data_IF_802526173607
#
_entry.id   IF_802526173607
#
_cell.length_a   1.000
_cell.length_b   1.000
_cell.length_c   1.000
_cell.angle_alpha   90.00
_cell.angle_beta   90.00
_cell.angle_gamma   90.00
#
_symmetry.space_group_name_H-M   'P 1'
#
loop_
_entity.id
_entity.type
_entity.pdbx_description
1 polymer ?
#
# COMPACT_ATOMS: atom_id res chain seq x y z
N UNK A 1 26.50 -8.35 -14.79
CA UNK A 1 24.76 -8.19 -15.66
C UNK A 1 25.80 -8.62 -17.21
N UNK A 2 25.41 -9.55 -18.30
CA UNK A 2 26.10 -9.58 -19.49
C UNK A 2 25.47 -7.84 -20.41
N UNK A 3 26.50 -7.80 -21.52
CA UNK A 3 25.77 -6.12 -22.00
C UNK A 3 25.08 -6.47 -22.76
N UNK A 4 24.19 -4.91 -22.65
CA UNK A 4 22.81 -5.02 -23.24
C UNK A 4 22.93 -4.05 -24.61
N UNK A 5 22.09 -4.54 -25.12
CA UNK A 5 21.97 -3.90 -27.07
C UNK A 5 21.74 -2.49 -26.45
N UNK A 6 22.10 -2.20 -27.65
CA UNK A 6 21.86 0.13 -27.71
C UNK A 6 20.20 -0.54 -28.58
N UNK A 7 18.93 -0.35 -28.00
CA UNK A 7 17.72 -0.06 -28.39
C UNK A 7 18.21 1.22 -29.64
N UNK A 8 16.60 0.95 -30.88
CA UNK A 8 16.38 2.22 -32.15
C UNK A 8 16.14 2.63 -31.19
N UNK A 9 16.30 4.22 -30.85
CA UNK A 9 15.80 5.67 -30.62
C UNK A 9 14.41 5.98 -31.14
N UNK A 10 13.28 6.56 -30.89
CA UNK A 10 12.04 6.58 -32.18
C UNK A 10 12.74 7.98 -32.49
N UNK A 11 12.14 8.14 -33.53
CA UNK A 11 11.99 9.21 -34.71
C UNK A 11 11.59 10.38 -34.51
N UNK A 12 11.79 11.91 -34.47
CA UNK A 12 11.05 12.81 -33.91
C UNK A 12 10.09 13.59 -35.28
N UNK A 13 10.39 12.53 -36.20
CA UNK A 13 9.17 13.65 -37.05
C UNK A 13 8.24 14.53 -36.84
N UNK A 14 7.43 14.05 -35.53
CA UNK A 14 6.74 14.66 -35.58
C UNK A 14 6.88 14.87 -33.58
N UNK A 15 6.17 16.04 -32.92
CA UNK A 15 6.43 15.86 -31.44
C UNK A 15 6.04 14.66 -30.61
N UNK A 16 7.04 14.24 -29.99
CA UNK A 16 7.17 12.91 -29.12
C UNK A 16 6.46 13.26 -27.81
N UNK A 17 5.27 13.09 -27.54
CA UNK A 17 4.50 12.97 -25.81
C UNK A 17 4.94 12.04 -25.18
N UNK A 18 6.09 12.28 -23.90
CA UNK A 18 5.64 11.30 -22.93
C UNK A 18 5.04 12.15 -21.50
N UNK A 19 4.20 11.53 -20.96
CA UNK A 19 3.31 11.61 -20.01
C UNK A 19 4.13 10.65 -18.99
N UNK A 20 4.34 10.92 -17.29
CA UNK A 20 5.06 10.49 -16.41
C UNK A 20 4.01 10.80 -15.53
N UNK A 21 3.41 9.69 -14.17
CA UNK A 21 2.35 9.59 -13.61
C UNK A 21 2.89 9.04 -12.71
N UNK A 22 2.74 9.61 -11.42
CA UNK A 22 3.04 8.83 -10.08
C UNK A 22 2.25 9.51 -8.77
N UNK A 23 2.89 9.34 -7.69
CA UNK A 23 2.24 9.83 -6.37
C UNK A 23 3.55 11.16 -6.00
N UNK A 24 2.88 12.15 -5.47
CA UNK A 24 3.78 13.10 -5.27
C UNK A 24 4.73 13.08 -4.20
N UNK A 25 5.76 13.45 -4.31
CA UNK A 25 6.93 13.36 -3.46
C UNK A 25 7.79 11.68 -4.05
N UNK A 26 7.15 10.82 -5.22
CA UNK A 26 8.17 9.98 -5.35
C UNK A 26 9.15 10.18 -6.54
N UNK A 27 9.16 11.21 -7.27
CA UNK A 27 10.29 11.68 -8.13
C UNK A 27 9.63 11.26 -9.80
N UNK A 28 8.40 11.81 -9.60
CA UNK A 28 7.55 11.98 -11.45
C UNK A 28 8.43 13.46 -11.54
N UNK A 29 8.48 14.40 -11.07
CA UNK A 29 8.88 15.80 -11.69
C UNK A 29 10.61 15.47 -11.54
N UNK A 30 11.37 14.33 -10.61
CA UNK A 30 12.85 14.16 -11.38
C UNK A 30 12.95 13.53 -12.69
N UNK A 31 12.19 12.84 -12.96
CA UNK A 31 11.79 12.17 -14.23
C UNK A 31 11.84 13.43 -15.83
N UNK A 32 11.00 14.28 -15.30
CA UNK A 32 10.56 15.11 -15.97
C UNK A 32 11.61 15.76 -16.30
N UNK A 33 12.52 16.61 -15.45
CA UNK A 33 13.72 17.27 -15.64
C UNK A 33 14.64 16.58 -16.37
N UNK A 34 15.21 14.88 -16.05
CA UNK A 34 16.20 14.53 -16.32
C UNK A 34 15.75 14.18 -17.83
N UNK A 35 14.71 13.75 -18.36
CA UNK A 35 13.93 14.20 -19.90
C UNK A 35 14.45 15.19 -20.50
N UNK A 36 14.04 16.37 -19.78
CA UNK A 36 14.01 17.81 -20.43
C UNK A 36 15.53 18.13 -20.79
N UNK A 37 16.28 17.90 -19.31
CA UNK A 37 17.97 17.75 -19.59
C UNK A 37 18.25 17.64 -20.96
N UNK A 38 17.98 16.03 -20.97
CA UNK A 38 18.79 15.48 -21.96
C UNK A 38 18.15 15.38 -23.17
N UNK A 39 17.11 16.03 -23.62
CA UNK A 39 16.77 16.24 -25.31
C UNK A 39 17.23 17.52 -25.16
N UNK A 40 17.25 18.48 -24.30
CA UNK A 40 18.34 19.77 -24.46
C UNK A 40 19.47 19.26 -25.04
N UNK A 41 20.41 18.42 -23.99
CA UNK A 41 21.73 17.59 -24.58
C UNK A 41 21.92 17.16 -25.91
N UNK A 42 21.12 16.63 -26.21
CA UNK A 42 21.07 16.05 -27.82
C UNK A 42 20.28 16.83 -28.56
N UNK A 43 20.40 18.31 -28.41
CA UNK A 43 20.17 19.80 -28.94
C UNK A 43 18.84 19.31 -30.11
N UNK A 44 17.31 19.00 -29.09
CA UNK A 44 16.30 18.77 -29.45
C UNK A 44 15.45 19.93 -28.37
N UNK A 45 14.08 20.03 -29.11
CA UNK A 45 13.31 21.16 -29.03
C UNK A 45 12.53 20.85 -28.02
N UNK A 46 12.17 21.10 -26.80
CA UNK A 46 11.82 20.26 -25.59
C UNK A 46 10.75 21.18 -24.59
N UNK A 47 9.78 20.31 -23.93
CA UNK A 47 8.65 21.73 -23.15
C UNK A 47 8.01 21.07 -21.49
N UNK A 48 8.48 20.91 -20.79
CA UNK A 48 8.02 20.02 -19.71
C UNK A 48 7.17 20.71 -18.86
N UNK A 49 5.33 20.42 -18.92
CA UNK A 49 4.93 21.24 -18.03
C UNK A 49 4.27 20.01 -16.57
N UNK A 50 5.08 20.34 -15.47
CA UNK A 50 4.53 19.21 -14.37
C UNK A 50 3.37 19.79 -13.40
N UNK A 51 2.71 19.07 -12.97
CA UNK A 51 1.43 19.66 -12.07
C UNK A 51 1.61 18.85 -10.82
N UNK A 52 2.12 19.42 -10.24
CA UNK A 52 1.51 18.99 -8.37
C UNK A 52 0.43 19.33 -8.17
N UNK A 53 -0.48 18.37 -8.24
CA UNK A 53 -2.17 18.36 -7.70
C UNK A 53 -1.71 19.18 -6.64
N UNK A 54 -2.97 19.99 -6.00
CA UNK A 54 -3.37 20.53 -4.87
C UNK A 54 -3.37 20.06 -3.70
N UNK A 55 -2.85 18.83 -3.46
CA UNK A 55 -3.09 17.92 -2.15
C UNK A 55 -1.29 17.31 -1.96
N UNK A 56 -0.98 18.65 -0.94
CA UNK A 56 0.07 17.92 -0.61
C UNK A 56 0.24 16.72 -0.02
N UNK A 57 1.05 15.62 -0.32
CA UNK A 57 1.67 14.16 -0.11
C UNK A 57 0.98 13.32 -0.20
N UNK A 58 0.55 12.26 -1.24
CA UNK A 58 -0.34 11.22 -1.55
C UNK A 58 -1.36 11.47 -2.57
N UNK A 59 -1.45 12.62 -3.16
CA UNK A 59 -2.01 13.29 -4.54
C UNK A 59 -1.35 12.79 -5.81
N UNK A 60 -2.08 12.55 -6.76
CA UNK A 60 -2.01 12.22 -8.11
C UNK A 60 -0.98 13.46 -8.47
N UNK A 61 0.12 13.56 -9.45
CA UNK A 61 1.15 14.23 -10.05
C UNK A 61 1.93 13.45 -10.89
N UNK A 62 1.35 14.41 -12.28
CA UNK A 62 2.19 14.03 -13.57
C UNK A 62 2.92 15.40 -13.91
N UNK A 63 4.25 14.93 -15.00
CA UNK A 63 4.81 15.73 -16.03
C UNK A 63 4.21 15.04 -17.55
N UNK A 64 4.22 16.37 -18.37
CA UNK A 64 3.93 16.09 -20.11
C UNK A 64 5.36 17.00 -20.13
N UNK A 65 6.15 15.68 -20.85
CA UNK A 65 7.56 15.81 -21.62
C UNK A 65 6.82 15.80 -23.26
N UNK A 66 7.34 17.08 -23.93
CA UNK A 66 7.25 16.42 -25.33
C UNK A 66 8.18 17.08 -26.04
N UNK A 67 9.00 16.23 -26.81
CA UNK A 67 10.39 16.41 -27.46
C UNK A 67 10.30 16.39 -28.92
N UNK A 68 10.97 17.02 -29.61
CA UNK A 68 10.83 17.63 -31.14
C UNK A 68 12.27 17.72 -31.17
N UNK A 69 12.42 17.27 -32.47
CA UNK A 69 13.73 17.53 -33.37
C UNK A 69 14.37 19.41 -33.20
N UNK A 70 13.71 20.01 -33.12
CA UNK A 70 13.64 21.14 -33.45
C UNK A 70 12.72 22.04 -32.55
N UNK A 71 12.92 23.27 -31.96
CA UNK A 71 12.14 24.07 -30.31
C UNK A 71 10.70 24.67 -30.77
N UNK A 72 10.59 25.38 -32.50
CA UNK A 72 9.87 25.95 -32.90
C UNK A 72 8.85 24.81 -33.42
N UNK A 73 8.79 23.68 -33.42
CA UNK A 73 7.45 22.17 -33.88
C UNK A 73 6.98 22.12 -32.28
N UNK A 74 7.05 23.04 -31.21
CA UNK A 74 6.55 22.60 -30.26
C UNK A 74 5.84 23.95 -29.58
N UNK A 75 4.54 24.02 -30.37
CA UNK A 75 2.96 24.78 -30.04
C UNK A 75 2.64 24.66 -28.75
N UNK A 76 2.52 23.36 -27.93
CA UNK A 76 2.15 23.27 -27.00
C UNK A 76 2.83 22.77 -25.90
N UNK A 77 2.40 22.90 -24.48
CA UNK A 77 3.05 22.56 -23.61
C UNK A 77 2.39 21.35 -22.89
N UNK A 78 1.38 21.13 -23.13
CA UNK A 78 0.57 20.05 -22.40
C UNK A 78 0.28 19.09 -23.81
N UNK A 79 0.17 17.88 -23.60
CA UNK A 79 -0.31 16.76 -24.11
C UNK A 79 -1.38 16.65 -24.64
N UNK A 80 -1.63 16.42 -25.55
CA UNK A 80 -3.33 16.89 -26.03
C UNK A 80 -4.24 15.20 -25.99
N UNK A 81 -5.53 15.43 -25.99
CA UNK A 81 -5.88 13.89 -25.98
C UNK A 81 -5.57 13.33 -26.86
N UNK A 82 -5.68 11.78 -26.54
CA UNK A 82 -5.07 10.45 -27.38
C UNK A 82 -3.16 11.22 -27.92
N UNK A 83 -2.96 11.70 -27.52
CA UNK A 83 -1.38 12.86 -28.47
C UNK A 83 0.29 11.68 -27.18
N UNK A 84 -0.28 11.12 -26.53
CA UNK A 84 0.27 10.56 -25.80
C UNK A 84 1.17 9.18 -26.54
N UNK A 85 2.59 9.64 -27.15
CA UNK A 85 3.51 8.44 -27.75
C UNK A 85 3.64 7.52 -26.27
N UNK A 86 4.17 8.06 -25.59
CA UNK A 86 4.44 7.28 -24.36
C UNK A 86 3.51 7.43 -22.50
N UNK A 87 3.31 6.48 -22.17
CA UNK A 87 3.07 7.25 -21.01
C UNK A 87 3.60 6.13 -19.83
N UNK A 88 4.61 6.79 -18.62
CA UNK A 88 5.54 6.06 -18.13
C UNK A 88 4.77 6.04 -16.94
N UNK A 89 3.95 5.22 -16.37
CA UNK A 89 2.99 5.06 -15.27
C UNK A 89 4.16 4.32 -13.78
N UNK A 90 4.74 5.38 -13.43
CA UNK A 90 5.09 5.08 -11.71
C UNK A 90 4.15 4.52 -10.84
N UNK A 91 2.97 5.16 -11.07
CA UNK A 91 1.69 4.54 -9.85
C UNK A 91 0.43 4.32 -10.62
N UNK A 92 0.18 2.90 -10.69
CA UNK A 92 -1.19 2.22 -10.94
C UNK A 92 -2.32 2.79 -11.03
N UNK A 93 -2.57 3.43 -9.78
CA UNK A 93 -3.49 4.37 -9.53
C UNK A 93 -3.54 5.91 -10.40
N UNK A 94 -2.57 6.29 -10.04
CA UNK A 94 -2.53 7.34 -10.88
C UNK A 94 -2.47 7.45 -12.59
N UNK A 95 -1.92 6.51 -12.96
CA UNK A 95 -2.02 5.82 -14.22
C UNK A 95 -3.73 5.88 -14.65
N UNK A 96 -4.37 5.02 -14.25
CA UNK A 96 -5.64 4.56 -14.57
C UNK A 96 -6.57 5.75 -14.04
N UNK A 97 -6.40 6.97 -14.04
CA UNK A 97 -6.87 8.09 -13.53
C UNK A 97 -7.41 8.78 -14.96
N UNK A 98 -8.83 9.61 -15.03
CA UNK A 98 -9.22 10.22 -16.14
C UNK A 98 -7.94 10.98 -17.19
N UNK A 99 -7.00 11.79 -16.23
CA UNK A 99 -6.24 12.49 -16.50
C UNK A 99 -5.94 12.48 -17.60
N UNK A 100 -4.90 10.67 -17.13
CA UNK A 100 -3.98 9.81 -18.07
C UNK A 100 -4.41 9.28 -19.03
N UNK A 101 -5.50 8.41 -18.62
CA UNK A 101 -6.64 7.75 -20.16
C UNK A 101 -6.87 9.03 -20.59
N UNK A 102 -7.02 9.60 -20.63
CA UNK A 102 -7.73 10.87 -22.12
C UNK A 102 -6.54 11.29 -22.63
N UNK A 103 -5.38 10.99 -22.67
CA UNK A 103 -4.03 11.30 -23.31
C UNK A 103 -3.87 9.75 -23.75
N UNK A 104 -4.53 8.72 -24.16
CA UNK A 104 -4.03 7.84 -24.39
C UNK A 104 -4.76 7.18 -25.42
N UNK A 105 -4.15 6.96 -26.55
CA UNK A 105 -4.98 6.12 -27.83
C UNK A 105 -4.57 4.84 -28.17
N UNK A 106 -5.74 3.70 -28.42
CA UNK A 106 -5.74 2.35 -28.81
C UNK A 106 -4.93 2.89 -29.96
N UNK A 107 -3.94 1.70 -30.40
CA UNK A 107 -3.04 1.23 -31.44
C UNK A 107 -1.82 2.29 -31.70
N UNK A 108 -2.00 3.41 -30.62
CA UNK A 108 -0.93 4.54 -30.96
C UNK A 108 0.27 4.72 -29.60
N UNK A 109 -0.69 5.11 -28.52
CA UNK A 109 0.49 5.20 -27.23
C UNK A 109 0.51 4.12 -26.86
N UNK A 110 1.91 3.91 -26.20
CA UNK A 110 2.45 3.14 -25.24
C UNK A 110 2.07 3.05 -23.92
N UNK A 111 2.19 2.20 -23.00
CA UNK A 111 1.95 2.41 -21.52
C UNK A 111 2.47 1.27 -20.53
N UNK A 112 3.72 1.54 -20.17
CA UNK A 112 4.36 1.29 -19.35
C UNK A 112 4.58 1.05 -17.86
N UNK A 113 3.53 0.52 -17.33
CA UNK A 113 3.04 0.38 -15.69
C UNK A 113 3.94 -0.05 -14.39
N UNK A 114 4.10 0.37 -13.37
CA UNK A 114 4.14 0.16 -12.28
C UNK A 114 3.57 -0.47 -11.62
N UNK A 115 2.96 -1.87 -11.60
CA UNK A 115 2.29 -2.73 -10.75
C UNK A 115 2.29 -2.75 -9.59
N UNK A 116 3.12 -2.66 -8.84
CA UNK A 116 2.95 -2.33 -7.32
C UNK A 116 2.05 -1.72 -6.85
N UNK A 117 1.05 -2.59 -5.97
CA UNK A 117 -0.23 -1.99 -5.43
C UNK A 117 0.27 -1.38 -3.95
N UNK A 118 0.27 0.12 -4.27
CA UNK A 118 0.70 0.90 -2.58
C UNK A 118 -0.57 1.52 -2.51
N UNK A 119 -1.01 1.43 -0.96
CA UNK A 119 -2.15 2.06 -0.58
C UNK A 119 -1.69 3.92 -0.60
N UNK A 120 -2.61 3.98 -1.56
CA UNK A 120 -2.21 5.75 -1.78
C UNK A 120 -3.56 6.55 -1.05
N UNK A 121 -3.67 8.01 -0.85
CA UNK A 121 -4.18 8.92 0.38
C UNK A 121 -5.63 8.53 0.66
N UNK A 122 -5.96 7.68 -0.89
CA UNK A 122 -7.97 7.17 -0.94
C UNK A 122 -7.67 5.79 0.21
N UNK A 123 -6.92 5.23 0.24
CA UNK A 123 -7.36 4.22 0.89
C UNK A 123 -7.17 4.59 2.52
N UNK A 124 -6.47 5.63 2.90
CA UNK A 124 -6.93 6.17 4.16
C UNK A 124 -7.76 6.46 4.89
N UNK A 125 -9.24 6.56 3.90
CA UNK A 125 -10.54 7.08 4.15
C UNK A 125 -11.31 5.83 3.97
N UNK A 126 -11.14 4.73 3.68
CA UNK A 126 -12.12 3.58 3.72
C UNK A 126 -10.77 2.33 3.56
N UNK A 127 -10.42 1.69 5.08
CA UNK A 127 -9.54 0.20 5.11
C UNK A 127 -10.11 -1.11 4.36
N UNK A 128 -11.30 -1.01 4.44
CA UNK A 128 -12.01 -2.18 3.78
C UNK A 128 -11.75 -2.19 1.99
N UNK A 129 -11.79 -1.01 1.31
CA UNK A 129 -11.61 -0.70 -0.22
C UNK A 129 -10.50 -1.68 -0.54
N UNK A 130 -11.29 -2.94 -1.45
CA UNK A 130 -10.17 -3.83 -1.74
C UNK A 130 -9.67 -3.16 -2.98
N UNK A 131 -8.06 -2.67 -3.36
CA UNK A 131 -7.30 -2.52 -4.38
C UNK A 131 -8.01 -2.88 -5.78
N UNK A 132 -8.35 -1.50 -6.57
CA UNK A 132 -9.06 -2.64 -7.60
C UNK A 132 -8.06 -3.06 -8.94
N UNK A 133 -6.99 -3.45 -8.44
CA UNK A 133 -5.61 -3.29 -9.64
C UNK A 133 -6.14 -4.05 -11.00
N UNK A 134 -6.98 -5.03 -10.90
CA UNK A 134 -7.56 -6.00 -11.97
C UNK A 134 -7.93 -4.67 -13.07
N UNK A 135 -9.08 -3.89 -12.42
CA UNK A 135 -10.25 -3.12 -12.75
C UNK A 135 -9.17 -1.59 -13.63
N UNK A 136 -8.49 -1.54 -12.95
CA UNK A 136 -6.95 -0.41 -13.55
C UNK A 136 -6.68 -0.57 -14.24
N UNK A 137 -5.85 -2.23 -14.42
CA UNK A 137 -4.81 -2.05 -15.39
C UNK A 137 -6.02 -2.68 -16.41
N UNK A 138 -7.20 -3.46 -16.76
CA UNK A 138 -8.03 -3.14 -17.82
C UNK A 138 -8.47 -1.73 -18.08
N UNK A 139 -8.35 -1.12 -17.80
CA UNK A 139 -8.75 0.16 -18.09
C UNK A 139 -7.77 0.44 -18.65
N UNK A 140 -6.60 0.58 -18.36
CA UNK A 140 -5.63 1.02 -19.23
C UNK A 140 -4.71 -0.45 -20.53
N UNK A 141 -5.05 -1.32 -19.99
CA UNK A 141 -5.29 -2.00 -20.96
C UNK A 141 -5.83 -2.11 -22.75
N UNK A 142 -7.15 -1.63 -22.09
CA UNK A 142 -8.66 -0.73 -23.17
C UNK A 142 -8.29 0.66 -23.87
N UNK A 143 -7.17 1.67 -23.31
CA UNK A 143 -6.76 2.79 -23.68
C UNK A 143 -5.77 2.87 -24.56
N UNK A 144 -4.94 1.33 -24.71
CA UNK A 144 -3.75 1.63 -25.33
C UNK A 144 -3.79 0.71 -26.46
N UNK A 145 -4.36 -0.27 -26.06
CA UNK A 145 -4.49 -1.60 -26.58
C UNK A 145 -2.95 -3.11 -25.99
N UNK A 146 -3.70 -4.18 -25.82
CA UNK A 146 -2.74 -5.38 -25.33
C UNK A 146 -1.69 -5.58 -25.86
N UNK A 147 -0.93 -4.74 -27.33
CA UNK A 147 -0.22 -5.45 -27.69
C UNK A 147 0.73 -3.90 -27.57
N UNK A 148 0.86 -3.32 -26.28
CA UNK A 148 1.03 -1.57 -26.40
C UNK A 148 1.46 -1.50 -25.16
N UNK A 149 0.66 -1.87 -24.30
CA UNK A 149 1.08 -2.17 -22.40
C UNK A 149 2.23 -2.99 -22.20
N UNK A 150 3.37 -2.87 -21.16
CA UNK A 150 3.92 -3.16 -20.84
C UNK A 150 4.00 -3.35 -19.14
N UNK A 151 3.68 -4.15 -18.36
CA UNK A 151 3.83 -4.12 -16.78
C UNK A 151 5.17 -4.77 -16.21
N UNK A 152 5.41 -4.24 -15.07
CA UNK A 152 7.08 -4.33 -14.14
C UNK A 152 6.27 -4.50 -12.51
N UNK A 153 6.76 -4.92 -11.55
CA UNK A 153 6.50 -4.50 -10.36
C UNK A 153 7.92 -3.71 -9.86
N UNK A 154 8.34 -2.90 -10.67
CA UNK A 154 9.48 -1.67 -10.26
C UNK A 154 9.77 -1.59 -8.88
N UNK A 155 8.54 -1.31 -7.93
CA UNK A 155 8.66 -0.76 -6.88
C UNK A 155 9.49 -2.25 -6.17
N UNK A 156 9.25 -3.05 -6.15
CA UNK A 156 9.62 -4.53 -5.78
C UNK A 156 11.08 -4.64 -6.04
N UNK A 157 11.36 -4.39 -7.01
CA UNK A 157 12.48 -4.59 -8.31
C UNK A 157 13.87 -3.88 -7.75
N UNK A 158 13.22 -2.68 -7.37
CA UNK A 158 14.02 -1.39 -6.89
C UNK A 158 14.36 -2.09 -6.02
N UNK A 159 13.56 -1.76 -4.66
CA UNK A 159 13.83 -1.99 -3.58
C UNK A 159 14.87 -3.00 -2.77
N UNK A 160 14.25 -3.99 -3.69
CA UNK A 160 15.32 -5.77 -3.56
C UNK A 160 16.47 -5.71 -4.29
N UNK A 161 16.78 -4.75 -5.02
CA UNK A 161 18.26 -4.45 -6.18
C UNK A 161 19.08 -3.63 -5.11
N UNK A 162 18.15 -2.34 -4.68
CA UNK A 162 18.94 -0.94 -4.38
C UNK A 162 18.91 -0.65 -2.49
N UNK A 163 17.47 -1.50 -2.01
CA UNK A 163 17.41 -0.97 -0.77
C UNK A 163 16.25 -0.33 -0.06
N UNK A 164 16.01 0.60 -1.75
CA UNK A 164 14.61 1.70 -1.77
C UNK A 164 13.95 2.47 -2.52
N UNK A 165 13.12 2.03 -2.52
CA UNK A 165 11.71 2.50 -3.36
C UNK A 165 11.93 3.27 -4.37
N UNK A 166 12.73 4.49 -4.13
CA UNK A 166 12.59 5.88 -5.02
C UNK A 166 13.78 5.51 -5.85
N UNK A 167 14.30 4.61 -5.74
CA UNK A 167 14.76 3.88 -7.66
C UNK A 167 13.95 3.64 -8.57
N UNK A 168 12.81 2.93 -7.86
CA UNK A 168 11.21 2.87 -9.16
C UNK A 168 11.31 3.62 -10.36
N UNK A 169 10.89 4.81 -9.94
CA UNK A 169 10.78 5.89 -11.41
C UNK A 169 11.99 5.75 -12.32
N UNK A 170 13.42 5.78 -11.80
CA UNK A 170 14.73 5.99 -12.55
C UNK A 170 14.81 4.49 -13.38
N UNK A 171 14.12 3.40 -12.51
CA UNK A 171 14.25 2.07 -12.84
C UNK A 171 13.21 2.13 -14.09
N UNK A 172 11.81 2.88 -14.19
CA UNK A 172 10.57 3.00 -14.69
C UNK A 172 11.13 3.36 -16.95
N UNK A 173 11.83 4.49 -16.02
CA UNK A 173 12.71 5.20 -17.16
C UNK A 173 13.65 4.53 -17.98
N UNK A 174 14.48 3.42 -17.50
CA UNK A 174 15.28 3.03 -17.82
C UNK A 174 14.98 1.48 -18.93
N UNK A 175 13.58 0.93 -18.26
CA UNK A 175 12.68 -0.05 -19.00
C UNK A 175 12.44 0.63 -19.72
N UNK A 176 11.77 1.74 -19.91
CA UNK A 176 11.22 2.34 -21.18
C UNK A 176 12.47 2.89 -22.37
N UNK A 177 13.04 2.59 -22.12
CA UNK A 177 14.47 3.17 -23.05
C UNK A 177 14.65 2.05 -23.60
N UNK A 178 14.97 1.29 -23.20
CA UNK A 178 15.48 0.12 -23.27
C UNK A 178 14.59 -0.78 -24.32
N UNK A 179 13.01 -0.76 -23.92
CA UNK A 179 12.21 -0.65 -25.04
C UNK A 179 12.15 0.51 -26.26
N UNK A 180 12.92 0.94 -26.68
CA UNK A 180 12.98 1.94 -27.30
C UNK A 180 11.78 3.02 -27.74
N UNK A 181 11.61 3.31 -26.25
CA UNK A 181 10.14 3.96 -26.40
C UNK A 181 10.65 5.82 -25.49
N UNK A 182 11.88 6.02 -25.96
CA UNK A 182 12.30 6.98 -25.55
C UNK A 182 13.08 8.00 -26.58
N UNK A 183 12.50 8.91 -26.91
CA UNK A 183 13.83 9.54 -28.44
C UNK A 183 14.67 10.90 -27.47
N UNK A 184 15.54 10.09 -26.73
CA UNK A 184 16.50 10.92 -26.26
C UNK A 184 17.76 9.55 -26.15
N UNK A 185 19.18 10.13 -26.30
CA UNK A 185 20.25 8.96 -26.33
C UNK A 185 20.81 8.29 -25.02
N UNK A 186 21.48 7.36 -24.90
CA UNK A 186 21.72 7.22 -23.33
C UNK A 186 22.86 8.06 -22.84
N UNK A 187 23.92 8.53 -23.81
CA UNK A 187 24.76 9.53 -22.86
C UNK A 187 23.96 10.61 -22.31
N UNK A 188 22.99 11.13 -22.97
CA UNK A 188 22.75 12.25 -22.32
C UNK A 188 21.57 12.22 -21.51
N UNK A 189 21.41 11.37 -21.17
CA UNK A 189 19.94 10.59 -19.74
C UNK A 189 21.32 10.63 -18.89
N UNK A 190 22.66 9.52 -19.12
CA UNK A 190 23.72 9.78 -18.10
C UNK A 190 24.17 10.95 -17.77
N UNK A 191 24.30 11.69 -18.31
CA UNK A 191 24.67 13.22 -18.11
C UNK A 191 23.49 14.09 -17.69
N UNK A 192 22.19 14.41 -18.18
CA UNK A 192 21.32 14.68 -17.13
C UNK A 192 21.08 14.12 -15.95
N UNK A 193 21.54 13.17 -15.84
CA UNK A 193 21.49 12.25 -14.24
C UNK A 193 22.73 12.80 -13.39
N UNK A 194 23.97 13.41 -13.79
CA UNK A 194 25.01 13.76 -13.28
C UNK A 194 24.91 14.99 -13.27
N UNK A 195 24.03 15.95 -13.78
CA UNK A 195 23.83 17.23 -13.83
C UNK A 195 22.98 17.64 -12.89
N UNK A 196 22.06 16.37 -13.12
CA UNK A 196 20.83 16.81 -11.49
C UNK A 196 21.18 16.59 -9.91
N UNK A 197 22.48 16.29 -9.93
CA UNK A 197 23.24 16.30 -8.96
C UNK A 197 22.90 15.22 -7.19
N UNK A 198 21.79 14.79 -7.90
CA UNK A 198 20.97 13.82 -6.48
C UNK A 198 21.42 12.60 -6.64
N UNK A 199 22.07 12.10 -5.46
CA UNK A 199 22.34 10.86 -5.72
C UNK A 199 23.22 10.11 -7.11
N UNK A 200 23.90 10.80 -7.56
CA UNK A 200 23.90 10.15 -8.84
C UNK A 200 24.17 8.83 -9.84
N UNK A 201 25.49 8.39 -8.97
CA UNK A 201 25.39 6.86 -8.89
C UNK A 201 24.28 5.76 -8.57
N UNK A 202 23.60 6.36 -7.97
CA UNK A 202 22.53 5.39 -7.50
C UNK A 202 20.77 5.55 -8.42
N UNK A 203 20.75 6.43 -9.29
CA UNK A 203 19.92 7.02 -10.12
C UNK A 203 20.23 5.83 -11.50
N UNK A 204 21.96 6.35 -12.11
CA UNK A 204 22.39 5.80 -12.71
C UNK A 204 22.33 4.45 -12.65
N UNK A 205 22.84 3.81 -11.41
CA UNK A 205 22.42 2.47 -11.04
C UNK A 205 20.40 1.79 -11.36
N UNK A 206 19.82 2.64 -11.20
CA UNK A 206 18.41 2.09 -10.98
C UNK A 206 17.93 2.46 -12.29
N UNK A 207 18.51 3.05 -13.02
CA UNK A 207 18.23 3.28 -14.85
C UNK A 207 18.67 2.29 -15.42
N UNK A 208 19.91 1.59 -15.04
CA UNK A 208 20.57 0.59 -16.02
C UNK A 208 19.73 -0.76 -15.42
N UNK A 209 19.83 -0.82 -14.20
CA UNK A 209 18.64 -2.38 -13.62
C UNK A 209 17.10 -2.46 -14.59
N UNK A 210 16.72 -1.01 -14.96
CA UNK A 210 15.35 -0.95 -15.31
C UNK A 210 15.90 -1.43 -16.72
N UNK A 211 17.21 -1.25 -17.27
CA UNK A 211 17.51 -1.56 -18.96
C UNK A 211 17.67 -3.41 -18.69
N UNK A 212 18.31 -3.82 -17.71
CA UNK A 212 18.54 -5.57 -17.53
C UNK A 212 16.80 -5.71 -17.54
N UNK A 213 15.84 -5.16 -17.00
CA UNK A 213 14.57 -5.60 -16.88
C UNK A 213 13.63 -5.95 -17.57
N UNK A 214 13.83 -5.12 -18.63
CA UNK A 214 13.28 -4.66 -20.14
C UNK A 214 14.02 -5.80 -21.06
N UNK A 215 15.17 -6.16 -20.95
CA UNK A 215 15.35 -7.38 -22.22
C UNK A 215 15.26 -8.71 -21.27
N UNK A 216 15.24 -8.98 -20.30
CA UNK A 216 15.07 -9.88 -19.24
C UNK A 216 14.74 -10.28 -18.12
N UNK A 217 13.91 -9.78 -18.05
CA UNK A 217 12.70 -9.63 -16.92
C UNK A 217 12.96 -10.93 -15.59
N UNK A 218 13.13 -11.97 -16.38
CA UNK A 218 13.16 -13.23 -14.96
C UNK A 218 14.59 -13.54 -15.10
N UNK A 219 15.35 -13.03 -15.39
CA UNK A 219 16.75 -13.05 -14.67
C UNK A 219 16.70 -12.25 -13.95
N UNK A 220 16.64 -11.01 -14.11
CA UNK A 220 16.17 -9.83 -12.93
C UNK A 220 15.68 -10.58 -11.63
N UNK A 221 14.49 -11.06 -11.69
CA UNK A 221 13.61 -11.56 -10.69
C UNK A 221 14.41 -12.84 -9.81
N UNK A 222 15.25 -13.55 -10.79
CA UNK A 222 16.03 -15.29 -10.05
C UNK A 222 17.36 -14.32 -9.55
N UNK A 223 17.16 -12.75 -9.28
CA UNK A 223 18.35 -12.14 -8.11
C UNK A 223 17.84 -10.99 -7.28
N UNK A 224 16.63 -11.23 -7.06
CA UNK A 224 15.87 -10.41 -6.01
C UNK A 224 15.25 -11.75 -5.76
N UNK A 225 15.33 -12.63 -5.52
CA UNK A 225 14.27 -13.80 -5.09
C UNK A 225 15.69 -14.87 -5.19
N UNK A 226 16.72 -15.06 -4.16
CA UNK A 226 16.78 -16.35 -4.29
C UNK A 226 16.36 -16.86 -3.18
N UNK A 227 15.57 -18.08 -3.59
CA UNK A 227 14.69 -18.85 -3.28
C UNK A 227 13.20 -18.41 -3.21
N UNK A 228 12.42 -18.20 -4.16
CA UNK A 228 11.19 -18.27 -4.48
C UNK A 228 10.51 -19.82 -4.67
N UNK A 229 10.51 -20.53 -3.59
CA UNK A 229 9.62 -21.63 -3.61
C UNK A 229 8.03 -20.95 -4.19
N UNK A 230 7.77 -21.70 -5.46
CA UNK A 230 6.49 -20.76 -5.20
C UNK A 230 5.29 -20.94 -4.71
N UNK A 231 4.80 -19.95 -3.83
CA UNK A 231 4.10 -19.89 -3.13
C UNK A 231 2.53 -19.90 -3.83
N UNK A 232 2.41 -21.53 -3.93
CA UNK A 232 0.80 -22.07 -3.91
C UNK A 232 0.43 -21.10 -2.48
N UNK A 233 -0.74 -19.91 -3.33
CA UNK A 233 -1.28 -19.20 -1.77
C UNK A 233 -1.85 -20.04 -1.81
N UNK A 234 -2.03 -20.90 -0.41
CA UNK A 234 -3.11 -22.60 -0.21
C UNK A 234 -4.28 -21.80 -0.08
N UNK A 235 -5.49 -22.57 -0.48
CA UNK A 235 -6.53 -21.91 0.60
C UNK A 235 -6.45 -21.71 2.07
N UNK A 236 -6.02 -20.79 2.52
CA UNK A 236 -6.24 -20.39 4.07
C UNK A 236 -7.07 -21.81 4.78
N UNK A 237 -6.42 -22.66 5.21
CA UNK A 237 -7.09 -23.47 5.88
C UNK A 237 -7.55 -22.91 7.35
N UNK A 238 -8.74 -23.59 7.42
CA UNK A 238 -8.91 -22.80 9.24
C UNK A 238 -7.91 -23.24 10.23
N UNK A 239 -7.13 -24.47 10.13
CA UNK A 239 -6.46 -24.89 10.62
C UNK A 239 -5.23 -24.54 11.05
N UNK A 240 -4.34 -23.67 9.64
CA UNK A 240 -3.34 -22.41 9.35
C UNK A 240 -3.58 -21.27 9.90
N UNK A 241 -4.97 -20.78 9.64
CA UNK A 241 -4.99 -19.42 10.24
C UNK A 241 -5.67 -20.09 11.62
N UNK A 242 -5.67 -20.52 12.23
CA UNK A 242 -5.76 -20.76 13.96
C UNK A 242 -4.16 -21.06 14.43
N UNK A 243 -3.42 -21.96 13.78
CA UNK A 243 -1.96 -21.67 14.11
C UNK A 243 -1.02 -20.64 13.83
N UNK A 244 -1.45 -20.27 13.56
CA UNK A 244 -0.51 -18.60 13.03
C UNK A 244 -1.04 -17.92 13.52
N UNK A 245 -2.11 -17.54 13.86
CA UNK A 245 -2.72 -16.27 14.85
C UNK A 245 -2.36 -16.57 16.46
N UNK A 246 -2.68 -18.32 16.59
CA UNK A 246 -2.46 -18.38 18.10
C UNK A 246 -0.78 -17.58 18.52
N UNK A 247 0.03 -18.58 17.53
CA UNK A 247 1.39 -18.12 17.97
C UNK A 247 1.81 -16.46 17.93
N UNK A 248 1.43 -16.24 16.88
CA UNK A 248 1.34 -14.55 17.09
C UNK A 248 0.71 -13.61 18.68
N UNK A 249 -0.55 -14.60 18.76
CA UNK A 249 -0.90 -14.38 20.25
C UNK A 249 0.18 -14.99 21.38
N UNK A 250 0.73 -16.07 21.48
CA UNK A 250 1.54 -16.01 22.47
C UNK A 250 2.86 -15.15 22.31
N UNK A 251 3.59 -14.65 21.13
CA UNK A 251 4.38 -13.47 21.27
C UNK A 251 3.99 -12.27 21.56
N UNK A 252 2.50 -12.04 21.45
CA UNK A 252 2.10 -10.79 21.99
C UNK A 252 1.74 -11.00 23.19
N UNK A 253 1.22 -11.67 23.64
CA UNK A 253 1.63 -12.12 25.20
C UNK A 253 2.16 -12.94 26.15
N UNK A 254 1.00 -14.20 25.62
CA UNK A 254 1.64 -15.43 26.48
C UNK A 254 0.59 -16.89 25.91
N UNK A 255 0.85 -17.95 26.51
CA UNK A 255 0.76 -19.41 26.15
C UNK A 255 -0.84 -19.13 26.40
N UNK A 256 -1.27 -18.53 27.52
CA UNK A 256 -2.72 -18.30 28.06
C UNK A 256 -3.65 -17.89 27.53
N UNK A 257 -3.00 -16.90 26.68
CA UNK A 257 -4.45 -16.16 25.45
C UNK A 257 -4.39 -16.72 24.33
N UNK A 258 -3.34 -17.37 23.59
CA UNK A 258 -3.02 -18.42 22.62
C UNK A 258 -4.20 -19.12 22.93
N UNK A 259 -4.10 -20.09 23.71
CA UNK A 259 -5.65 -21.34 24.28
C UNK A 259 -6.35 -21.08 24.53
N UNK A 260 -6.64 -19.65 25.08
CA UNK A 260 -8.04 -19.00 24.99
C UNK A 260 -8.41 -18.45 23.75
N UNK A 261 -7.93 -18.17 22.88
CA UNK A 261 -8.05 -18.01 21.49
C UNK A 261 -8.52 -19.25 20.34
N UNK A 262 -7.81 -20.52 20.83
CA UNK A 262 -7.95 -21.34 20.30
C UNK A 262 -9.39 -22.39 21.00
N UNK A 263 -9.57 -22.05 21.94
CA UNK A 263 -11.05 -22.89 22.42
C UNK A 263 -12.05 -21.91 22.19
N UNK A 264 -12.13 -20.21 21.86
CA UNK A 264 -13.58 -19.96 21.53
C UNK A 264 -13.65 -20.15 19.95
N UNK A 265 -12.22 -19.96 18.70
CA UNK A 265 -12.65 -20.60 17.39
C UNK A 265 -12.93 -22.03 17.81
N UNK A 266 -12.90 -23.27 19.02
CA UNK A 266 -13.02 -24.30 18.68
C UNK A 266 -14.27 -24.98 18.54
N UNK A 267 -15.20 -24.01 19.41
CA UNK A 267 -16.40 -23.86 19.99
C UNK A 267 -17.18 -22.95 18.87
N UNK A 268 -16.82 -22.53 17.68
CA UNK A 268 -17.26 -21.70 16.89
C UNK A 268 -17.24 -22.94 15.92
N UNK A 269 -16.22 -23.93 15.88
CA UNK A 269 -16.02 -24.71 14.62
C UNK A 269 -17.09 -25.51 14.87
N UNK A 270 -16.92 -26.03 16.05
CA UNK A 270 -18.35 -27.64 16.68
C UNK A 270 -19.59 -27.05 16.31
N UNK A 271 -19.89 -25.83 16.43
CA UNK A 271 -21.33 -25.21 16.39
C UNK A 271 -21.33 -25.31 14.65
N UNK A 272 -20.64 -24.85 14.16
CA UNK A 272 -20.58 -24.42 12.65
C UNK A 272 -21.09 -25.69 11.73
N UNK A 273 -19.87 -27.05 11.73
CA UNK A 273 -19.92 -28.17 11.80
C UNK A 273 -21.36 -28.78 12.17
N UNK A 274 -21.77 -28.59 13.21
CA UNK A 274 -23.01 -29.18 13.45
C UNK A 274 -24.50 -28.87 12.35
N UNK A 275 -24.35 -27.37 12.57
CA UNK A 275 -25.52 -26.77 11.58
C UNK A 275 -25.45 -26.86 10.31
N UNK A 276 -24.24 -26.71 9.40
CA UNK A 276 -23.64 -27.23 7.74
C UNK A 276 -22.19 -27.79 8.15
N UNK A 277 -22.77 -29.33 7.87
CA UNK A 277 -20.83 -29.96 7.80
C UNK A 277 -20.29 -29.64 6.22
N UNK A 278 -19.17 -29.43 6.75
CA UNK A 278 -18.13 -29.10 5.67
C UNK A 278 -17.86 -27.40 5.39
N UNK A 279 -18.71 -26.84 5.87
CA UNK A 279 -18.53 -25.37 5.72
C UNK A 279 -17.74 -24.62 7.05
N UNK A 280 -16.74 -23.64 6.73
CA UNK A 280 -15.68 -22.99 7.54
C UNK A 280 -15.71 -21.65 7.38
N UNK A 281 -16.53 -20.66 6.77
CA UNK A 281 -17.14 -19.90 6.42
C UNK A 281 -16.97 -18.68 7.82
N UNK A 282 -17.75 -19.28 9.05
CA UNK A 282 -18.15 -18.74 9.95
C UNK A 282 -16.73 -18.95 11.26
N UNK A 283 -16.20 -20.13 11.24
CA UNK A 283 -14.55 -20.55 12.08
C UNK A 283 -13.77 -19.23 11.29
N UNK A 284 -13.60 -19.11 10.25
CA UNK A 284 -12.59 -17.89 9.61
C UNK A 284 -12.24 -16.92 9.52
N UNK A 285 -13.95 -16.34 9.75
CA UNK A 285 -14.27 -15.04 10.73
C UNK A 285 -14.47 -14.83 11.66
N UNK A 286 -14.67 -15.65 12.62
CA UNK A 286 -14.66 -15.65 13.92
C UNK A 286 -12.74 -15.76 14.45
N UNK A 287 -12.04 -16.56 13.58
CA UNK A 287 -11.01 -16.61 13.89
C UNK A 287 -9.85 -15.38 13.86
N UNK A 288 -10.37 -14.74 12.54
CA UNK A 288 -9.71 -13.65 12.13
C UNK A 288 -10.72 -12.04 12.92
N UNK A 289 -11.67 -12.02 13.29
CA UNK A 289 -12.38 -11.24 14.26
C UNK A 289 -11.76 -11.44 15.71
N UNK A 290 -11.94 -12.61 16.52
CA UNK A 290 -11.36 -12.70 17.64
C UNK A 290 -9.81 -12.17 17.99
N UNK A 291 -8.78 -12.70 16.95
CA UNK A 291 -7.59 -12.40 16.57
C UNK A 291 -6.92 -10.35 17.05
N UNK A 292 -8.50 -9.63 15.69
CA UNK A 292 -7.88 -8.36 15.57
C UNK A 292 -8.75 -8.31 17.09
N UNK A 293 -9.61 -8.56 17.73
CA UNK A 293 -9.92 -8.01 18.91
C UNK A 293 -9.21 -8.46 20.35
N UNK A 294 -7.95 -9.49 20.36
CA UNK A 294 -7.46 -9.48 20.85
C UNK A 294 -6.02 -9.45 21.40
N UNK A 295 -5.25 -8.86 19.83
CA UNK A 295 -4.20 -8.49 19.59
C UNK A 295 -4.04 -6.93 18.95
N UNK A 296 -4.52 -5.82 19.93
CA UNK A 296 -4.95 -4.63 19.77
C UNK A 296 -3.41 -4.01 19.84
N UNK A 297 -3.08 -3.26 19.33
CA UNK A 297 -1.69 -2.42 19.22
C UNK A 297 -1.67 -1.31 20.26
N UNK A 298 -1.39 -2.03 21.45
CA UNK A 298 -1.03 -0.80 22.77
C UNK A 298 0.80 -0.26 22.64
N UNK A 299 0.59 0.12 24.01
CA UNK A 299 1.80 0.57 24.10
C UNK A 299 3.17 -0.53 24.27
N UNK A 300 2.73 -1.78 24.77
CA UNK A 300 3.54 -2.80 25.03
C UNK A 300 3.86 -2.94 24.13
N UNK A 301 2.71 -3.57 22.66
CA UNK A 301 3.36 -4.14 21.56
C UNK A 301 3.92 -3.26 20.54
N UNK A 302 3.43 -1.97 20.12
CA UNK A 302 4.15 -0.99 20.02
C UNK A 302 6.02 -0.72 20.45
N UNK A 303 5.62 -0.98 21.57
CA UNK A 303 7.39 -0.98 22.54
C UNK A 303 8.03 -2.55 21.85
N UNK A 304 7.71 -3.80 21.96
CA UNK A 304 8.16 -4.85 21.74
C UNK A 304 8.35 -5.00 19.91
N UNK A 305 7.55 -4.31 18.65
CA UNK A 305 7.68 -3.90 17.46
C UNK A 305 9.22 -3.33 17.18
N UNK A 306 9.48 -1.89 18.13
CA UNK A 306 10.72 -1.15 17.95
C UNK A 306 11.78 -1.79 18.66
N UNK A 307 11.79 -2.93 19.31
CA UNK A 307 13.18 -3.23 20.06
C UNK A 307 12.99 -5.03 19.88
N UNK A 308 11.88 -5.58 18.71
CA UNK A 308 12.36 -6.87 18.75
C UNK A 308 13.80 -7.08 18.10
N UNK A 309 14.33 -6.40 17.39
CA UNK A 309 15.52 -5.59 16.34
C UNK A 309 15.18 -5.95 14.61
N UNK A 310 13.87 -6.10 14.61
CA UNK A 310 13.41 -5.84 13.06
C UNK A 310 13.72 -4.49 12.41
N UNK A 311 13.17 -3.68 13.16
CA UNK A 311 13.32 -1.98 12.98
C UNK A 311 14.85 -1.81 13.07
N UNK A 312 15.48 -2.00 13.77
CA UNK A 312 17.23 -1.83 13.82
C UNK A 312 17.77 -2.31 12.06
N UNK A 313 17.38 -3.79 11.83
CA UNK A 313 18.11 -4.27 10.93
C UNK A 313 17.34 -3.30 9.38
N UNK A 314 16.33 -3.11 9.62
CA UNK A 314 15.49 -2.19 8.58
C UNK A 314 16.23 -1.02 8.20
N UNK A 315 16.44 -0.05 9.67
CA UNK A 315 17.45 1.35 9.58
C UNK A 315 18.59 0.91 9.27
N UNK A 316 19.23 -0.13 9.62
CA UNK A 316 20.86 -0.15 9.06
C UNK A 316 21.24 -0.37 7.70
N UNK A 317 20.03 -1.18 7.17
CA UNK A 317 19.90 -1.47 5.74
C UNK A 317 19.21 -0.30 4.68
N UNK A 318 19.04 0.71 5.56
CA UNK A 318 18.34 1.74 4.54
C UNK A 318 19.20 3.18 5.08
N UNK A 319 20.35 3.07 5.62
CA UNK A 319 20.69 4.34 5.92
C UNK A 319 22.19 4.16 6.56
N UNK A 320 23.05 4.76 5.43
CA UNK A 320 24.52 4.73 5.98
C UNK A 320 25.62 5.75 6.82
N UNK A 321 26.30 5.23 7.52
CA UNK A 321 26.79 6.12 8.46
C UNK A 321 26.01 6.81 9.86
N UNK A 322 26.53 7.36 10.44
CA UNK A 322 25.74 7.47 12.22
C UNK A 322 24.52 8.68 12.22
N UNK A 323 23.66 7.94 12.06
CA UNK A 323 21.87 8.74 12.49
C UNK A 323 21.76 8.61 14.01
N UNK A 324 21.01 9.56 13.70
CA UNK A 324 20.13 10.00 14.90
C UNK A 324 18.48 9.60 14.96
N UNK A 325 17.68 8.82 15.68
CA UNK A 325 16.89 8.35 15.63
C UNK A 325 15.88 9.66 16.69
N UNK A 326 15.03 10.29 15.90
CA UNK A 326 13.51 10.91 16.28
C UNK A 326 12.51 10.12 16.64
N UNK A 327 12.20 9.88 17.40
CA UNK A 327 10.39 9.46 17.37
C UNK A 327 9.35 10.30 18.14
N UNK A 328 8.35 10.29 17.06
CA UNK A 328 7.00 11.54 17.19
C UNK A 328 6.32 10.45 17.68
N UNK A 329 5.61 10.67 19.09
CA UNK A 329 4.99 9.70 19.17
C UNK A 329 3.56 10.95 19.70
N UNK A 330 2.13 10.41 19.23
CA UNK A 330 0.86 10.82 19.38
C UNK A 330 0.54 10.86 20.98
N UNK A 331 0.90 11.64 21.64
CA UNK A 331 0.35 11.29 23.13
C UNK A 331 -0.65 12.50 23.55
N UNK A 332 -1.94 11.77 22.64
CA UNK A 332 -3.31 12.40 23.21
C UNK A 332 -3.85 12.89 24.29
N UNK A 333 -3.20 11.50 25.39
CA UNK A 333 -3.67 11.56 26.96
C UNK A 333 -3.22 12.68 27.37
N UNK A 334 -1.73 12.84 26.95
CA UNK A 334 -0.94 14.01 27.77
C UNK A 334 -1.68 15.08 27.37
N UNK A 335 -2.80 15.72 26.15
CA UNK A 335 -2.66 17.08 25.43
C UNK A 335 -4.39 17.21 25.34
N UNK A 336 -4.47 16.51 26.46
CA UNK A 336 -6.79 16.67 26.88
C UNK A 336 -7.38 16.08 25.20
N UNK A 337 -7.04 15.75 24.71
CA UNK A 337 -7.58 14.66 23.30
C UNK A 337 -6.73 15.30 22.09
N UNK A 338 -6.20 16.27 22.18
CA UNK A 338 -5.78 17.01 21.03
C UNK A 338 -4.43 16.09 20.20
N UNK A 339 -4.63 15.57 19.10
CA UNK A 339 -3.79 14.92 18.45
C UNK A 339 -2.34 15.73 18.15
N UNK A 340 -1.24 16.23 19.39
CA UNK A 340 -0.10 16.35 18.94
C UNK A 340 1.30 15.30 19.31
N UNK A 341 1.64 15.74 17.90
CA UNK A 341 3.32 15.09 18.22
C UNK A 341 4.19 15.30 18.93
N UNK A 342 4.86 14.52 19.95
CA UNK A 342 6.09 15.15 20.82
C UNK A 342 7.29 14.18 20.21
N UNK A 343 8.34 15.07 20.09
CA UNK A 343 9.96 14.00 19.67
C UNK A 343 10.35 13.59 20.65
N UNK A 344 10.62 12.41 20.57
CA UNK A 344 11.49 11.43 21.56
C UNK A 344 12.63 10.94 20.97
N UNK A 345 13.73 11.67 21.89
CA UNK A 345 15.01 11.32 21.73
C UNK A 345 15.63 9.69 21.44
N UNK A 346 16.86 9.52 21.10
CA UNK A 346 17.23 7.72 20.65
C UNK A 346 17.21 7.14 22.24
N UNK A 347 16.93 7.87 23.10
CA UNK A 347 16.76 7.26 24.61
C UNK A 347 15.04 6.57 24.77
N UNK A 348 14.43 6.69 23.76
CA UNK A 348 13.35 5.85 24.16
C UNK A 348 13.20 4.52 23.39
N UNK A 349 14.13 3.86 22.69
CA UNK A 349 14.78 2.84 22.52
C UNK A 349 14.86 1.55 23.49
N UNK A 350 15.66 1.93 24.17
CA UNK A 350 16.05 0.91 25.46
C UNK A 350 14.96 1.16 26.80
N UNK A 351 13.93 2.05 26.63
CA UNK A 351 12.59 2.23 27.44
C UNK A 351 11.78 1.80 26.79
N UNK A 352 11.66 1.60 25.43
CA UNK A 352 10.54 0.49 24.86
C UNK A 352 10.65 -0.63 24.87
N UNK A 353 12.29 -1.32 25.11
CA UNK A 353 13.31 -2.70 25.03
C UNK A 353 12.52 -3.28 26.58
N UNK A 354 12.57 -2.09 27.79
CA UNK A 354 11.95 -2.59 29.06
C UNK A 354 11.00 -2.61 28.84
N UNK A 355 10.09 -1.38 28.29
CA UNK A 355 8.56 -1.90 28.39
C UNK A 355 8.04 -2.49 27.54
N UNK A 356 8.63 -3.45 26.47
CA UNK A 356 7.83 -4.93 25.70
C UNK A 356 8.01 -6.14 27.01
N UNK A 357 9.21 -6.07 27.54
CA UNK A 357 9.68 -6.90 28.73
C UNK A 357 8.25 -6.81 29.79
N UNK A 358 7.14 -5.89 30.20
CA UNK A 358 6.72 -5.46 31.34
C UNK A 358 5.17 -5.39 30.63
N UNK A 359 4.89 -6.97 29.61
CA UNK A 359 3.36 -6.31 28.79
C UNK A 359 2.93 -7.63 30.11
N UNK A 360 3.52 -8.25 31.05
CA UNK A 360 2.67 -9.15 31.32
C UNK A 360 1.66 -7.97 32.41
N UNK A 361 1.95 -7.04 32.59
CA UNK A 361 1.06 -5.19 33.58
C UNK A 361 -0.21 -5.14 32.74
N UNK A 362 0.10 -5.68 31.75
CA UNK A 362 -1.45 -5.12 30.50
C UNK A 362 -2.51 -6.05 31.06
N UNK A 363 -3.36 -5.12 31.33
CA UNK A 363 -4.75 -5.71 31.79
C UNK A 363 -5.23 -5.57 33.64
N UNK A 364 -3.75 -5.59 34.39
CA UNK A 364 -3.84 -6.04 35.65
C UNK A 364 -3.95 -4.65 36.24
N UNK A 365 -4.24 -4.73 37.42
CA UNK A 365 -4.25 -3.18 38.09
C UNK A 365 -2.99 -2.28 38.17
N UNK A 366 -2.17 -2.98 37.88
CA UNK A 366 -1.13 -2.21 38.21
C UNK A 366 -0.52 -1.65 36.31
N UNK A 367 -1.71 -1.59 35.27
CA UNK A 367 -1.43 -1.22 34.12
C UNK A 367 -1.34 -0.07 34.23
N UNK A 368 -0.21 0.53 33.87
CA UNK A 368 -0.21 2.09 33.72
C UNK A 368 -0.89 2.73 32.89
N UNK A 369 -1.54 2.04 31.99
CA UNK A 369 -2.07 2.90 30.34
C UNK A 369 -3.24 2.07 30.61
N UNK A 370 -3.81 1.05 31.43
CA UNK A 370 -5.33 0.54 31.41
C UNK A 370 -6.81 2.00 32.15
N UNK A 371 -6.12 3.43 32.32
CA UNK A 371 -7.09 3.82 32.76
C UNK A 371 -7.88 5.01 30.98
N UNK A 372 -6.78 4.66 30.27
CA UNK A 372 -7.05 5.53 28.58
C UNK A 372 -8.39 4.72 28.36
N UNK A 373 -9.07 5.66 27.69
CA UNK A 373 -10.32 5.51 27.26
C UNK A 373 -10.58 4.28 26.44
N UNK A 374 -9.46 3.98 25.06
CA UNK A 374 -9.18 3.24 24.32
C UNK A 374 -8.93 1.95 24.75
N UNK A 375 -8.21 1.82 26.09
CA UNK A 375 -7.83 0.63 26.41
C UNK A 375 -9.35 0.15 27.38
N UNK A 376 -9.98 0.98 27.70
CA UNK A 376 -11.17 0.51 28.59
C UNK A 376 -12.32 -0.28 27.50
N UNK A 377 -11.87 0.40 26.18
CA UNK A 377 -12.91 0.17 24.84
C UNK A 377 -12.51 -1.17 24.29
N UNK A 378 -11.16 -1.45 24.38
CA UNK A 378 -10.81 -2.73 23.69
C UNK A 378 -11.05 -3.79 24.73
N UNK A 379 -10.53 -3.53 26.44
CA UNK A 379 -11.43 -4.89 26.63
C UNK A 379 -12.47 -4.76 27.22
N UNK A 380 -13.64 -3.75 26.91
CA UNK A 380 -14.95 -4.02 26.52
C UNK A 380 -15.37 -4.76 25.24
N UNK A 381 -14.74 -4.45 23.96
CA UNK A 381 -14.74 -5.50 23.21
C UNK A 381 -14.79 -6.84 23.33
N UNK A 382 -13.24 -7.18 23.61
CA UNK A 382 -13.28 -8.69 23.95
C UNK A 382 -14.70 -9.24 25.16
N UNK A 383 -14.81 -8.47 26.13
CA UNK A 383 -15.51 -8.85 27.09
C UNK A 383 -17.13 -9.39 26.44
N UNK A 384 -17.64 -8.22 25.44
CA UNK A 384 -18.81 -8.18 24.92
C UNK A 384 -18.85 -9.36 23.50
N UNK A 385 -17.88 -9.55 22.76
CA UNK A 385 -17.69 -10.68 21.94
C UNK A 385 -17.94 -11.88 22.53
N UNK A 386 -17.13 -12.08 23.44
CA UNK A 386 -17.23 -13.32 24.34
C UNK A 386 -18.50 -13.86 25.01
N UNK A 387 -19.28 -12.58 25.45
CA UNK A 387 -20.57 -12.81 26.09
C UNK A 387 -21.97 -13.12 25.08
N UNK A 388 -21.53 -12.32 23.59
CA UNK A 388 -23.06 -12.29 22.80
C UNK A 388 -22.38 -13.43 21.64
N UNK A 389 -21.27 -14.14 21.79
CA UNK A 389 -21.52 -14.93 21.04
C UNK A 389 -21.77 -16.68 20.98
N UNK A 390 -21.79 -17.00 22.21
CA UNK A 390 -22.32 -18.46 22.76
C UNK A 390 -23.81 -18.27 22.21
N UNK A 391 -24.73 -16.54 22.39
CA UNK A 391 -25.90 -16.84 22.10
C UNK A 391 -26.34 -16.49 20.27
N UNK A 392 -25.17 -16.43 19.53
CA UNK A 392 -24.95 -16.29 18.22
C UNK A 392 -25.19 -18.09 17.56
N UNK A 393 -24.34 -18.31 18.18
CA UNK A 393 -23.93 -19.83 17.65
C UNK A 393 -25.55 -20.80 18.50
N UNK A 394 -25.99 -20.40 19.84
CA UNK A 394 -26.73 -21.53 20.16
C UNK A 394 -27.97 -21.19 18.76
N UNK A 395 -28.06 -20.20 17.85
CA UNK A 395 -28.93 -20.10 16.92
C UNK A 395 -28.80 -20.41 15.47
N UNK A 396 -27.67 -21.08 15.38
CA UNK A 396 -27.09 -21.00 14.09
C UNK A 396 -27.57 -22.46 13.50
N UNK A 397 -28.33 -22.06 12.34
CA UNK A 397 -29.10 -22.88 11.13
C UNK A 397 -28.51 -22.48 9.82
N UNK A 398 -28.17 -23.69 8.91
CA UNK A 398 -28.17 -23.40 7.46
C UNK A 398 -28.30 -21.71 6.83
N UNK A 399 -29.57 -21.53 6.93
CA UNK A 399 -30.18 -20.19 6.97
C UNK A 399 -29.68 -18.77 8.06
N UNK A 400 -29.07 -19.37 8.88
CA UNK A 400 -28.47 -18.16 9.35
C UNK A 400 -27.31 -17.77 9.87
N UNK A 401 -26.03 -18.76 9.19
CA UNK A 401 -25.09 -19.26 8.72
C UNK A 401 -24.35 -17.51 8.38
N UNK A 402 -24.59 -17.23 7.29
CA UNK A 402 -24.22 -16.07 6.48
C UNK A 402 -24.54 -14.81 7.57
N UNK A 403 -25.83 -14.57 8.21
CA UNK A 403 -26.08 -13.89 8.89
C UNK A 403 -25.09 -13.44 10.01
N UNK A 404 -24.82 -14.67 10.87
CA UNK A 404 -23.76 -14.93 11.58
C UNK A 404 -22.23 -14.79 11.66
N UNK A 405 -22.16 -15.09 10.13
CA UNK A 405 -20.36 -14.69 9.56
C UNK A 405 -20.37 -13.20 9.10
N UNK A 406 -21.27 -12.50 8.95
CA UNK A 406 -21.18 -10.56 8.56
C UNK A 406 -21.29 -10.15 10.13
N UNK A 407 -22.39 -10.22 10.84
CA UNK A 407 -21.85 -10.00 12.19
C UNK A 407 -20.50 -10.31 12.75
N UNK A 408 -20.48 -11.24 12.55
CA UNK A 408 -18.63 -11.36 13.47
C UNK A 408 -17.81 -10.46 12.34
N UNK A 409 -18.02 -10.73 11.29
CA UNK A 409 -17.05 -9.52 10.63
C UNK A 409 -16.75 -8.13 10.69
N UNK A 410 -18.53 -7.57 11.59
CA UNK A 410 -18.09 -6.15 11.55
C UNK A 410 -17.40 -6.22 13.25
N UNK A 411 -17.10 -6.79 13.59
CA UNK A 411 -16.14 -6.74 14.52
C UNK A 411 -14.52 -5.96 14.39
N UNK A 412 -14.42 -6.54 12.97
CA UNK A 412 -13.03 -6.34 12.39
C UNK A 412 -12.85 -4.92 11.84
N UNK A 413 -13.82 -4.38 12.28
CA UNK A 413 -14.60 -3.00 11.34
C UNK A 413 -14.17 -1.71 12.33
N UNK A 414 -13.84 -2.51 13.81
CA UNK A 414 -13.89 -1.22 14.97
C UNK A 414 -12.41 -1.22 14.78
N UNK A 415 -11.88 -0.02 14.39
CA UNK A 415 -10.91 0.66 13.75
C UNK A 415 -10.16 1.49 13.84
N UNK A 416 -9.28 1.64 14.50
CA UNK A 416 -8.35 3.73 14.48
C UNK A 416 -8.08 3.63 16.17
N UNK A 417 -8.18 5.07 16.47
CA UNK A 417 -7.83 5.59 17.76
C UNK A 417 -8.83 6.32 18.54
N UNK A 418 -9.07 6.63 18.97
CA UNK A 418 -9.55 7.90 19.96
C UNK A 418 -11.33 8.19 19.45
N UNK A 419 -11.76 9.18 18.90
CA UNK A 419 -12.92 9.72 18.32
C UNK A 419 -13.57 8.75 16.92
N UNK A 420 -12.49 8.28 16.70
CA UNK A 420 -12.65 7.31 15.05
C UNK A 420 -12.78 6.01 15.45
N UNK A 421 -12.46 5.31 16.52
CA UNK A 421 -12.59 4.11 17.10
C UNK A 421 -14.19 3.95 17.92
N UNK A 422 -14.40 4.98 18.15
CA UNK A 422 -15.67 5.16 18.94
C UNK A 422 -16.79 5.62 17.75
N UNK A 423 -16.17 5.99 16.87
CA UNK A 423 -17.34 6.27 16.05
C UNK A 423 -17.96 4.66 15.57
N UNK A 424 -16.64 4.26 14.96
CA UNK A 424 -16.42 3.19 13.81
C UNK A 424 -17.25 1.65 15.03
N UNK A 425 -16.98 2.05 16.41
CA UNK A 425 -17.66 1.20 17.32
C UNK A 425 -19.29 1.32 17.23
N UNK A 426 -19.79 2.68 17.15
CA UNK A 426 -21.34 2.69 17.00
C UNK A 426 -21.49 2.28 15.97
N UNK A 427 -21.19 2.18 14.79
CA UNK A 427 -21.46 1.62 13.66
C UNK A 427 -21.51 -0.15 13.56
N UNK A 428 -20.76 -0.35 14.15
CA UNK A 428 -20.36 -1.42 14.08
C UNK A 428 -21.76 -2.48 14.82
N UNK A 429 -21.83 -1.72 16.42
CA UNK A 429 -23.56 -2.26 16.86
C UNK A 429 -24.39 -1.61 16.61
N UNK A 430 -24.55 -0.80 15.86
CA UNK A 430 -25.73 -0.42 14.52
C UNK A 430 -25.82 -1.38 13.34
N UNK A 431 -24.95 -2.13 13.22
CA UNK A 431 -24.54 -3.27 11.99
C UNK A 431 -25.33 -4.32 12.26
N UNK A 432 -24.88 -4.87 13.87
CA UNK A 432 -25.18 -6.34 14.27
C UNK A 432 -26.45 -5.58 15.13
N UNK A 433 -27.05 -4.89 15.46
CA UNK A 433 -28.62 -4.76 15.82
C UNK A 433 -29.23 -5.15 14.35
N UNK A 434 -29.18 -4.93 13.42
CA UNK A 434 -29.74 -4.99 12.31
C UNK A 434 -29.54 -6.25 11.76
N UNK A 435 -28.44 -7.03 11.54
CA UNK A 435 -28.13 -8.44 11.42
C UNK A 435 -28.95 -9.02 12.22
N UNK A 436 -29.27 -8.72 14.03
CA UNK A 436 -29.83 -10.23 14.65
C UNK A 436 -30.85 -9.56 14.38
N UNK A 437 -32.08 -8.50 14.59
CA UNK A 437 -33.18 -8.13 14.76
C UNK A 437 -33.62 -8.31 12.80
N UNK A 438 -34.20 -9.37 12.50
CA UNK A 438 -35.19 -9.74 11.54
C UNK A 438 -36.23 -9.08 11.96
N UNK A 439 -37.00 -7.47 10.74
CA UNK A 439 -37.66 -7.20 10.67
C UNK A 439 -37.84 -6.16 10.93
N UNK A 440 -37.64 -4.77 10.78
CA UNK A 440 -38.32 -3.66 10.85
C UNK A 440 -37.44 -2.43 9.71
N UNK A 441 -38.29 -2.24 8.53
CA UNK A 441 -38.29 -1.45 7.53
C UNK A 441 -37.01 -0.74 7.03
N UNK A 442 -36.81 -1.40 5.76
CA UNK A 442 -35.63 -0.79 5.10
C UNK A 442 -36.77 -0.18 3.96
N UNK A 443 -37.40 1.31 5.08
CA UNK A 443 -37.47 2.58 4.04
C UNK A 443 -36.32 3.29 3.63
N UNK A 444 -35.96 3.01 2.06
CA UNK A 444 -34.87 3.90 1.66
C UNK A 444 -34.71 4.90 2.17
N UNK A 445 -33.51 5.47 3.04
CA UNK A 445 -33.45 7.15 3.01
C UNK A 445 -32.91 7.61 1.42
N UNK A 446 -33.82 8.40 0.95
CA UNK A 446 -33.65 9.61 -0.10
C UNK A 446 -32.47 9.88 0.30
N UNK A 447 -31.88 10.35 -0.97
CA UNK A 447 -30.81 11.22 -0.95
C UNK A 447 -30.98 12.32 -0.45
N UNK A 448 -30.01 13.12 0.15
CA UNK A 448 -30.32 14.15 0.76
C UNK A 448 -29.81 14.86 -0.22
N UNK A 449 -30.61 16.22 -0.61
CA UNK A 449 -30.13 16.73 -1.74
C UNK A 449 -29.05 17.82 -1.23
N UNK A 450 -28.52 18.43 -1.83
CA UNK A 450 -27.29 19.34 -1.66
C UNK A 450 -27.88 20.50 -1.54
N UNK A 451 -27.86 20.91 -0.34
CA UNK A 451 -27.75 22.40 0.07
C UNK A 451 -27.26 24.07 -0.38
N UNK A 452 -27.28 24.51 -1.00
CA UNK A 452 -26.46 25.48 -1.76
C UNK A 452 -25.19 25.52 -1.09
#
# INVERSE_FOLDING_TARGET
MPALPAPKIPALHEPFGIMVTGVGGTGVVTIGQVLGMAAYLDNKGVTVLDMAGLAQKGGSVWSHVRIADSQDKLHAVRIAAGDANLVLGCDLVVTAAEEALAKMRDGFSHAIVNNYESPTSGFLKNPDLRFPAKAMKDAIVEAVGAGRFNEVNATRLATSLMGDAIAANMFMLGYAWQKGLVPVTLEAIMEAVRLNGAAVKFNQDAFTWGRHAAQDLARVEALVSPTAVVAFVPRETPDAVVHHRATLLAAYQNAKLAERYKALVQQVRQAEEAAQPGSTALTLAAARAYHHLLAYKDEYEVARLYSDGEFQREVAAQFDGDYKLRFHIGVAWLTGGKPRKIAFGPWLMPAMKMLAKLRFLRGTALDPFAWQDDRKLERRLIAEFERELPALLAKLSPDALPRAVEWVKTWEGVRGFGHIKTANYRQAKARQAELMGGAAQAGKPAASAAVA
#
